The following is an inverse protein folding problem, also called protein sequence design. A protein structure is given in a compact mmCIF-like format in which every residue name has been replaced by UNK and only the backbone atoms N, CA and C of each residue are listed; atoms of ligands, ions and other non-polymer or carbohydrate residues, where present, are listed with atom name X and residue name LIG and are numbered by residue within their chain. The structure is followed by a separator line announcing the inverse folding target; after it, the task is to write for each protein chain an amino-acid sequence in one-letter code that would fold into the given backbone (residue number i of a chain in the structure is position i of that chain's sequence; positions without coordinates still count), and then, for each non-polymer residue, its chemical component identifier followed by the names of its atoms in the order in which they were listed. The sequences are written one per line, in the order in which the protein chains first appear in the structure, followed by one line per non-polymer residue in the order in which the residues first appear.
data_IF_330994954100
#
_entry.id   IF_330994954100
#
_cell.length_a   1.000
_cell.length_b   1.000
_cell.length_c   1.000
_cell.angle_alpha   90.00
_cell.angle_beta   90.00
_cell.angle_gamma   90.00
#
_symmetry.space_group_name_H-M   'P 1'
#
loop_
_entity.id
_entity.type
_entity.pdbx_description
1 polymer ?
#
# COMPACT_ATOMS: atom_id res chain seq x y z
N UNK A 1 -11.34 -5.02 -27.15
CA UNK A 1 -11.74 -4.28 -26.35
C UNK A 1 -12.87 -4.40 -25.96
N UNK A 2 -13.25 -4.68 -24.62
CA UNK A 2 -14.25 -5.06 -23.68
C UNK A 2 -14.74 -4.02 -22.61
N UNK A 3 -16.34 -3.98 -22.80
CA UNK A 3 -16.79 -3.40 -21.73
C UNK A 3 -16.96 -3.84 -21.21
N UNK A 4 -16.55 -2.72 -19.56
CA UNK A 4 -16.34 -3.00 -18.56
C UNK A 4 -16.94 -2.15 -17.42
N UNK A 5 -17.12 -1.98 -16.21
CA UNK A 5 -17.12 -1.41 -15.19
C UNK A 5 -16.33 -2.10 -14.16
N UNK A 6 -16.10 -0.71 -13.45
CA UNK A 6 -14.63 -1.25 -11.95
C UNK A 6 -15.66 -1.31 -10.40
N UNK A 7 -15.59 -2.08 -9.95
CA UNK A 7 -16.11 -2.85 -8.78
C UNK A 7 -15.18 -2.92 -7.88
N UNK A 8 -15.07 -2.10 -6.64
CA UNK A 8 -14.43 -2.26 -5.44
C UNK A 8 -15.86 -2.37 -4.29
N UNK A 9 -14.80 -3.59 -3.45
CA UNK A 9 -15.67 -3.95 -2.43
C UNK A 9 -14.90 -3.32 -0.51
N UNK A 10 -13.92 -2.85 -0.92
CA UNK A 10 -13.33 -1.55 0.20
C UNK A 10 -13.15 -0.45 0.13
N UNK A 11 -13.23 0.49 0.95
CA UNK A 11 -12.84 1.58 0.62
C UNK A 11 -11.49 1.83 0.03
N UNK A 12 -10.43 1.51 0.50
CA UNK A 12 -8.71 1.50 -0.14
C UNK A 12 -8.84 0.13 -1.40
N UNK A 13 -9.98 -0.59 -1.01
CA UNK A 13 -9.42 -2.05 -1.99
C UNK A 13 -9.05 -2.02 -3.50
N UNK A 14 -8.54 -3.10 -4.21
CA UNK A 14 -8.65 -3.17 -5.42
C UNK A 14 -9.62 -2.95 -6.12
N UNK A 15 -9.50 -2.56 -7.54
CA UNK A 15 -10.91 -2.27 -8.42
C UNK A 15 -10.85 -3.22 -9.37
N UNK A 16 -11.84 -4.33 -9.38
CA UNK A 16 -12.22 -5.28 -10.31
C UNK A 16 -12.65 -4.95 -11.10
N UNK A 17 -12.57 -5.62 -12.71
CA UNK A 17 -13.42 -4.91 -13.86
C UNK A 17 -14.90 -6.39 -13.61
N UNK A 18 -15.95 -5.95 -13.99
CA UNK A 18 -17.17 -6.85 -14.74
C UNK A 18 -17.73 -6.84 -15.75
N UNK A 19 -18.40 -6.94 -16.20
CA UNK A 19 -18.86 -7.46 -17.88
C UNK A 19 -20.46 -6.24 -17.25
N UNK A 20 -20.80 -5.09 -18.03
CA UNK A 20 -21.93 -4.62 -17.28
C UNK A 20 -23.12 -5.65 -17.31
N UNK A 21 -23.63 -6.60 -18.34
CA UNK A 21 -24.24 -7.02 -18.91
C UNK A 21 -25.56 -6.04 -19.83
N UNK A 22 -26.80 -6.25 -19.85
CA UNK A 22 -27.78 -5.80 -20.03
C UNK A 22 -28.01 -4.35 -19.23
N UNK A 23 -26.70 -4.36 -17.90
CA UNK A 23 -27.99 -2.83 -17.54
C UNK A 23 -26.69 -1.01 -17.50
N UNK A 24 -27.49 -0.68 -17.27
CA UNK A 24 -26.79 0.95 -17.55
C UNK A 24 -26.10 1.04 -16.60
N UNK A 25 -25.12 1.21 -15.85
CA UNK A 25 -24.58 1.48 -14.38
C UNK A 25 -23.60 2.65 -14.19
N UNK A 26 -23.75 3.57 -13.39
CA UNK A 26 -23.29 4.60 -12.89
C UNK A 26 -22.14 4.51 -11.88
N UNK A 27 -21.40 5.75 -12.09
CA UNK A 27 -20.36 5.24 -10.88
C UNK A 27 -21.04 6.15 -9.56
N UNK A 28 -20.67 5.28 -8.44
CA UNK A 28 -21.23 5.72 -7.11
C UNK A 28 -22.33 4.69 -6.93
N UNK A 29 -22.99 3.94 -8.17
CA UNK A 29 -23.73 2.63 -7.36
C UNK A 29 -23.54 1.81 -6.97
N UNK A 30 -24.02 0.92 -6.14
CA UNK A 30 -23.84 -0.68 -6.07
C UNK A 30 -24.87 -1.37 -6.91
N UNK A 31 -23.65 -2.65 -6.45
CA UNK A 31 -23.92 -4.18 -7.82
C UNK A 31 -23.94 -4.94 -6.48
N UNK A 32 -24.32 -5.94 -7.09
CA UNK A 32 -24.17 -7.84 -7.19
C UNK A 32 -23.56 -8.40 -8.10
N UNK A 33 -22.97 -9.14 -7.46
CA UNK A 33 -21.58 -9.41 -8.37
C UNK A 33 -21.34 -11.09 -7.72
N UNK A 34 -20.87 -12.19 -8.42
CA UNK A 34 -20.16 -13.49 -7.92
C UNK A 34 -18.83 -13.13 -8.39
N UNK A 35 -17.81 -13.41 -7.04
CA UNK A 35 -16.72 -13.31 -6.91
C UNK A 35 -15.99 -15.16 -6.34
N UNK A 36 -15.07 -15.48 -6.32
CA UNK A 36 -14.42 -16.10 -5.68
C UNK A 36 -15.08 -16.49 -4.39
N UNK A 37 -15.05 -15.81 -3.81
CA UNK A 37 -15.89 -15.90 -2.59
C UNK A 37 -17.50 -15.66 -2.14
N UNK A 38 -18.06 -16.14 -3.06
CA UNK A 38 -19.52 -15.99 -3.59
C UNK A 38 -19.50 -14.57 -4.04
N UNK A 39 -21.56 -14.37 -3.60
CA UNK A 39 -22.03 -13.04 -3.93
C UNK A 39 -21.25 -11.87 -2.93
N UNK A 40 -21.61 -11.02 -3.67
CA UNK A 40 -21.13 -9.85 -3.14
C UNK A 40 -21.61 -8.61 -3.79
N UNK A 41 -21.44 -7.83 -2.63
CA UNK A 41 -22.06 -6.39 -2.79
C UNK A 41 -21.11 -5.60 -2.98
N UNK A 42 -20.72 -4.41 -4.30
CA UNK A 42 -19.84 -3.85 -4.49
C UNK A 42 -20.29 -2.81 -4.68
N UNK A 43 -19.01 -1.96 -4.88
CA UNK A 43 -19.60 -0.11 -5.01
C UNK A 43 -18.68 0.26 -6.41
N UNK A 44 -19.29 0.99 -7.20
CA UNK A 44 -19.42 0.90 -8.74
C UNK A 44 -18.41 2.02 -8.92
N UNK A 45 -16.82 2.39 -8.95
CA UNK A 45 -16.18 3.05 -8.77
C UNK A 45 -15.54 3.55 -10.55
N UNK A 46 -15.79 3.10 -11.21
CA UNK A 46 -15.47 3.53 -12.75
C UNK A 46 -17.06 3.12 -13.16
N UNK A 47 -17.38 4.02 -13.75
CA UNK A 47 -18.54 3.71 -14.75
C UNK A 47 -17.81 3.12 -16.17
N UNK A 48 -19.09 2.40 -17.13
CA UNK A 48 -18.78 1.90 -18.06
C UNK A 48 -17.61 2.81 -19.24
N UNK A 49 -16.87 1.71 -19.29
CA UNK A 49 -15.67 2.31 -20.37
C UNK A 49 -15.37 0.71 -20.96
N UNK A 50 -14.67 1.50 -22.11
CA UNK A 50 -13.95 0.17 -22.92
C UNK A 50 -12.01 -0.33 -22.47
N UNK A 51 -11.45 -1.17 -22.17
CA UNK A 51 -10.78 -1.56 -21.85
C UNK A 51 -10.15 -2.57 -22.40
N UNK A 52 -8.68 -2.60 -22.81
CA UNK A 52 -7.89 -3.41 -23.91
C UNK A 52 -8.05 -4.88 -23.03
N UNK A 53 -8.18 -5.88 -23.86
CA UNK A 53 -8.48 -7.03 -23.54
C UNK A 53 -7.22 -7.62 -22.51
N UNK A 54 -6.19 -7.52 -22.80
CA UNK A 54 -4.59 -7.86 -21.81
C UNK A 54 -4.80 -7.24 -20.54
N UNK A 55 -6.04 -6.03 -20.23
CA UNK A 55 -6.04 -5.54 -18.60
C UNK A 55 -6.83 -6.16 -17.95
N UNK A 56 -8.12 -7.03 -18.90
CA UNK A 56 -8.79 -7.80 -18.27
C UNK A 56 -8.90 -9.31 -17.85
N UNK A 57 -8.89 -10.04 -16.44
CA UNK A 57 -8.97 -11.17 -16.48
C UNK A 57 -10.09 -12.00 -16.39
N UNK A 58 -9.47 -12.57 -17.15
CA UNK A 58 -10.91 -13.86 -18.06
C UNK A 58 -10.59 -15.37 -17.12
N UNK A 59 -12.21 -15.72 -17.10
CA UNK A 59 -13.53 -15.02 -17.82
C UNK A 59 -13.71 -14.08 -16.75
N UNK A 60 -14.43 -12.97 -17.72
CA UNK A 60 -14.54 -11.49 -17.25
C UNK A 60 -16.54 -12.34 -16.92
N UNK A 61 -16.27 -12.04 -15.39
CA UNK A 61 -17.48 -12.40 -14.29
C UNK A 61 -18.59 -11.28 -15.11
N UNK A 62 -19.73 -11.22 -15.61
CA UNK A 62 -20.59 -10.05 -15.53
C UNK A 62 -21.19 -9.79 -14.25
N UNK A 63 -21.71 -8.61 -13.77
CA UNK A 63 -23.04 -8.24 -12.99
C UNK A 63 -24.26 -8.77 -12.94
N UNK A 64 -24.43 -9.63 -11.89
CA UNK A 64 -25.80 -10.04 -11.91
C UNK A 64 -27.06 -8.89 -11.66
N UNK A 65 -26.79 -8.11 -11.10
CA UNK A 65 -27.93 -7.01 -11.26
C UNK A 65 -27.39 -5.86 -10.22
N UNK A 66 -27.83 -4.80 -10.65
CA UNK A 66 -28.09 -3.28 -9.58
C UNK A 66 -28.44 -3.92 -8.04
N UNK A 67 -27.81 -3.28 -7.28
CA UNK A 67 -28.36 -3.31 -5.60
C UNK A 67 -29.77 -2.39 -5.50
N UNK A 68 -30.61 -3.08 -5.25
CA UNK A 68 -31.82 -2.44 -4.70
C UNK A 68 -31.87 -2.09 -2.75
N UNK A 69 -32.80 -1.35 -2.58
CA UNK A 69 -33.08 -0.94 -1.11
C UNK A 69 -32.84 -2.05 -0.27
N UNK A 70 -33.09 -2.96 -0.61
CA UNK A 70 -33.18 -4.35 0.18
C UNK A 70 -31.78 -5.10 0.87
N UNK A 71 -31.10 -4.34 -1.07
CA UNK A 71 -29.79 -4.79 -0.30
C UNK A 71 -28.94 -3.72 0.67
N UNK A 72 -28.96 -2.86 0.12
CA UNK A 72 -28.45 -1.93 0.90
C UNK A 72 -28.69 -1.84 2.54
N UNK A 73 -30.42 -2.26 3.05
CA UNK A 73 -30.84 -2.91 4.04
C UNK A 73 -30.00 -3.85 4.89
N UNK A 74 -29.82 -4.78 4.20
CA UNK A 74 -29.06 -6.12 4.13
C UNK A 74 -27.40 -5.92 4.68
N UNK A 75 -27.18 -5.30 3.62
CA UNK A 75 -25.37 -4.55 3.94
C UNK A 75 -25.58 -3.80 5.17
N UNK A 76 -26.37 -3.02 5.48
CA UNK A 76 -26.07 -2.53 6.49
C UNK A 76 -26.49 -3.44 8.11
N UNK A 77 -27.62 -4.29 7.62
CA UNK A 77 -27.75 -5.25 8.79
C UNK A 77 -26.71 -6.36 9.19
N UNK A 78 -25.74 -6.77 8.25
CA UNK A 78 -24.82 -7.43 7.95
C UNK A 78 -23.51 -6.55 8.72
N UNK A 79 -23.32 -5.31 8.68
CA UNK A 79 -22.01 -4.23 9.50
C UNK A 79 -22.27 -4.47 11.09
N UNK A 80 -23.99 -4.28 10.91
CA UNK A 80 -24.30 -5.03 12.44
C UNK A 80 -23.70 -5.98 13.09
N UNK A 81 -24.04 -6.77 12.76
CA UNK A 81 -23.77 -7.79 13.24
C UNK A 81 -22.32 -8.72 13.34
N UNK A 82 -21.50 -8.28 12.30
CA UNK A 82 -19.81 -8.11 12.13
C UNK A 82 -19.39 -7.34 13.66
N UNK A 83 -20.35 -6.43 13.99
CA UNK A 83 -18.95 -5.50 15.40
C UNK A 83 -20.12 -6.75 16.57
N UNK A 84 -20.90 -7.32 16.67
CA UNK A 84 -21.40 -8.64 17.54
C UNK A 84 -20.84 -9.51 17.41
N UNK A 85 -20.49 -10.08 15.80
CA UNK A 85 -19.33 -11.22 15.51
C UNK A 85 -18.14 -10.94 16.50
N UNK A 86 -17.64 -9.70 16.62
CA UNK A 86 -16.38 -9.19 16.68
C UNK A 86 -15.97 -9.57 18.09
N UNK A 87 -16.97 -9.00 18.98
CA UNK A 87 -17.06 -9.07 20.36
C UNK A 87 -17.05 -10.87 20.85
N UNK A 88 -17.81 -11.29 20.04
CA UNK A 88 -18.33 -13.08 20.31
C UNK A 88 -16.61 -13.43 20.47
N UNK A 89 -16.44 -13.34 19.53
CA UNK A 89 -15.06 -14.00 18.72
C UNK A 89 -13.80 -13.67 19.67
N UNK A 90 -13.82 -12.08 19.94
CA UNK A 90 -12.79 -11.85 21.52
C UNK A 90 -13.10 -12.44 22.33
N UNK A 91 -13.95 -12.48 23.04
CA UNK A 91 -14.48 -13.46 23.84
C UNK A 91 -13.88 -15.03 23.78
N UNK A 92 -14.20 -15.61 22.72
CA UNK A 92 -13.69 -16.78 22.68
C UNK A 92 -12.28 -16.96 22.43
N UNK A 93 -11.63 -16.16 22.09
CA UNK A 93 -10.02 -15.92 21.82
C UNK A 93 -9.52 -15.88 23.15
N UNK A 94 -10.10 -15.07 24.38
CA UNK A 94 -9.92 -14.83 25.14
C UNK A 94 -9.85 -16.66 26.25
N UNK A 95 -11.18 -17.25 26.62
CA UNK A 95 -11.76 -18.30 26.81
C UNK A 95 -10.37 -19.67 26.21
N UNK A 96 -9.94 -19.61 25.06
CA UNK A 96 -8.85 -20.57 24.24
C UNK A 96 -7.34 -19.72 24.49
N UNK A 97 -7.39 -19.01 25.51
CA UNK A 97 -5.87 -18.71 25.52
C UNK A 97 -5.21 -18.57 24.25
N UNK A 98 -5.66 -18.12 23.25
CA UNK A 98 -4.99 -17.61 21.80
C UNK A 98 -4.09 -16.77 22.45
N UNK A 99 -2.70 -16.63 22.15
CA UNK A 99 -1.67 -15.64 21.32
C UNK A 99 -2.15 -15.05 19.78
N UNK A 100 -3.34 -14.46 19.97
CA UNK A 100 -3.84 -13.69 18.27
C UNK A 100 -5.01 -12.40 18.80
N UNK A 101 -3.99 -11.52 17.85
CA UNK A 101 -5.16 -10.76 17.95
C UNK A 101 -6.20 -10.16 16.74
N UNK A 102 -7.26 -10.45 17.03
CA UNK A 102 -8.25 -10.07 16.40
C UNK A 102 -8.11 -8.74 16.15
N UNK A 103 -8.51 -8.55 14.04
CA UNK A 103 -8.37 -7.38 13.82
C UNK A 103 -9.78 -7.04 13.29
N UNK A 104 -10.54 -7.95 11.86
CA UNK A 104 -12.11 -7.32 11.82
C UNK A 104 -13.09 -8.88 11.81
N UNK A 105 -14.03 -8.69 11.90
CA UNK A 105 -15.22 -9.82 11.64
C UNK A 105 -15.73 -9.34 10.30
N UNK A 106 -15.70 -10.34 9.42
CA UNK A 106 -16.96 -9.91 8.03
C UNK A 106 -17.72 -10.79 7.39
N UNK A 107 -19.05 -10.89 7.46
CA UNK A 107 -20.38 -11.63 6.97
C UNK A 107 -19.72 -11.15 5.43
N UNK A 108 -20.14 -12.24 4.50
CA UNK A 108 -20.53 -12.09 2.74
C UNK A 108 -21.64 -11.86 3.01
N UNK A 109 -22.08 -11.10 1.96
CA UNK A 109 -23.42 -10.90 1.57
C UNK A 109 -24.73 -11.73 1.83
N UNK A 110 -24.10 -12.91 1.22
CA UNK A 110 -25.49 -13.86 1.73
C UNK A 110 -25.64 -14.40 2.98
N UNK A 111 -24.69 -13.99 3.60
CA UNK A 111 -24.57 -14.97 5.30
C UNK A 111 -24.26 -16.04 5.57
N UNK A 112 -24.00 -16.94 4.73
CA UNK A 112 -23.45 -17.87 4.17
C UNK A 112 -21.86 -18.88 5.29
N UNK A 113 -21.32 -17.29 5.21
CA UNK A 113 -20.11 -17.23 5.96
C UNK A 113 -19.63 -16.30 6.35
N UNK A 114 -18.53 -16.56 7.28
CA UNK A 114 -18.09 -15.10 8.45
C UNK A 114 -16.78 -15.74 8.63
N UNK A 115 -16.16 -14.19 8.26
CA UNK A 115 -14.29 -14.63 8.22
C UNK A 115 -13.87 -13.66 9.22
N UNK A 116 -12.87 -14.14 9.87
CA UNK A 116 -12.47 -13.52 10.99
C UNK A 116 -10.75 -13.22 10.55
N UNK A 117 -10.81 -12.05 10.39
CA UNK A 117 -9.03 -11.48 10.12
C UNK A 117 -8.22 -11.23 11.54
N UNK A 118 -6.72 -11.96 11.64
CA UNK A 118 -6.49 -11.48 12.77
C UNK A 118 -4.52 -11.97 12.33
N UNK A 119 -3.70 -11.33 13.13
CA UNK A 119 -2.66 -11.23 13.44
C UNK A 119 -1.83 -11.87 14.37
N UNK A 120 -0.83 -13.06 14.30
CA UNK A 120 -0.42 -13.56 15.42
C UNK A 120 1.70 -13.66 14.98
N UNK A 121 2.38 -13.60 15.83
CA UNK A 121 3.70 -13.95 15.52
C UNK A 121 3.86 -15.25 15.00
N UNK A 122 3.42 -16.39 15.26
CA UNK A 122 3.48 -17.47 14.98
C UNK A 122 2.23 -18.33 14.30
N UNK A 123 2.58 -19.72 14.03
CA UNK A 123 1.13 -20.85 13.59
C UNK A 123 0.04 -21.23 15.11
N UNK A 124 -1.02 -20.49 14.89
CA UNK A 124 -1.77 -20.50 15.77
C UNK A 124 -2.62 -21.96 15.04
N UNK A 125 -2.92 -22.87 16.95
CA UNK A 125 -4.10 -23.89 16.94
C UNK A 125 -4.97 -23.74 17.23
N UNK A 126 -5.99 -22.89 16.10
CA UNK A 126 -7.42 -22.40 16.03
C UNK A 126 -8.93 -23.60 16.13
N UNK A 127 -8.50 -24.88 15.94
CA UNK A 127 -9.48 -26.12 15.56
C UNK A 127 -10.66 -25.57 16.62
N UNK A 128 -10.36 -25.66 18.17
CA UNK A 128 -11.15 -25.60 18.85
C UNK A 128 -11.92 -24.21 19.45
N UNK A 129 -11.34 -23.10 18.55
CA UNK A 129 -11.82 -21.98 18.45
C UNK A 129 -12.93 -21.92 17.08
N UNK A 130 -12.33 -22.52 16.38
CA UNK A 130 -13.71 -22.87 15.08
C UNK A 130 -14.82 -23.54 15.47
N UNK A 131 -14.86 -24.83 16.05
CA UNK A 131 -15.41 -25.17 16.31
C UNK A 131 -16.47 -24.67 17.33
N UNK A 132 -16.24 -23.68 18.65
CA UNK A 132 -16.68 -23.03 19.60
C UNK A 132 -17.93 -21.97 19.11
N UNK A 133 -16.66 -21.05 17.86
CA UNK A 133 -17.38 -20.15 16.95
C UNK A 133 -18.73 -20.49 15.67
N UNK A 134 -18.34 -21.83 15.31
CA UNK A 134 -19.52 -22.32 14.41
C UNK A 134 -20.68 -22.88 15.24
N UNK A 135 -20.36 -23.10 16.80
CA UNK A 135 -21.80 -23.45 17.13
C UNK A 135 -22.53 -22.14 17.88
N UNK A 136 -22.46 -20.76 18.19
CA UNK A 136 -22.62 -19.94 18.24
C UNK A 136 -23.38 -19.35 16.68
N UNK A 137 -22.61 -19.43 15.62
CA UNK A 137 -22.55 -18.92 14.58
C UNK A 137 -24.06 -19.20 13.37
N UNK A 138 -23.78 -20.88 13.90
CA UNK A 138 -24.62 -21.56 12.87
C UNK A 138 -24.15 -21.09 11.05
N UNK A 139 -22.83 -21.15 10.87
CA UNK A 139 -22.91 -20.57 9.82
C UNK A 139 -20.88 -20.70 9.30
N UNK A 140 -20.49 -21.12 8.16
CA UNK A 140 -19.26 -21.77 7.74
C UNK A 140 -18.50 -20.37 8.34
N UNK A 141 -17.29 -21.21 9.21
CA UNK A 141 -16.09 -19.85 10.23
C UNK A 141 -14.92 -20.15 9.01
N UNK A 142 -14.69 -19.17 8.88
CA UNK A 142 -13.03 -18.84 8.21
C UNK A 142 -11.97 -17.61 8.60
N UNK A 143 -10.98 -18.45 9.61
CA UNK A 143 -10.03 -17.59 10.26
C UNK A 143 -9.36 -17.35 9.35
N UNK A 144 -8.46 -16.03 9.08
CA UNK A 144 -7.66 -15.46 8.24
C UNK A 144 -6.29 -15.02 8.58
N UNK A 145 -5.41 -15.23 8.91
CA UNK A 145 -3.85 -14.39 9.31
C UNK A 145 -3.48 -13.68 8.34
N UNK A 146 -3.39 -12.38 8.69
CA UNK A 146 -3.12 -11.16 7.86
C UNK A 146 -1.40 -10.47 8.56
N UNK A 147 -1.06 -9.87 7.22
CA UNK A 147 0.45 -9.25 7.74
C UNK A 147 -0.25 -7.93 8.06
N UNK A 148 1.01 -7.19 9.09
CA UNK A 148 0.91 -6.08 9.93
C UNK A 148 0.53 -4.77 9.05
N UNK A 149 0.87 -4.96 7.70
CA UNK A 149 0.25 -4.03 6.46
C UNK A 149 -1.04 -3.82 6.21
N UNK A 150 -1.88 -5.12 6.37
CA UNK A 150 -3.18 -5.28 5.99
C UNK A 150 -4.03 -4.48 7.65
N UNK A 151 -3.26 -5.24 8.54
CA UNK A 151 -3.90 -4.62 9.67
C UNK A 151 -3.90 -3.33 9.94
N UNK A 152 -2.72 -2.45 9.53
CA UNK A 152 -2.65 -0.93 9.07
C UNK A 152 -3.66 -0.64 8.38
N UNK A 153 -3.44 -1.05 7.26
CA UNK A 153 -5.12 -0.51 5.89
C UNK A 153 -5.75 -0.61 6.64
N UNK A 154 -6.68 -2.05 7.14
CA UNK A 154 -7.93 -1.96 7.81
C UNK A 154 -7.53 -0.99 9.03
N UNK A 155 -7.09 -0.58 10.02
CA UNK A 155 -7.53 0.10 10.90
C UNK A 155 -7.36 1.69 10.63
N UNK A 156 -6.18 2.18 9.54
CA UNK A 156 -6.48 3.30 8.93
C UNK A 156 -5.56 4.11 9.95
N UNK A 157 -5.43 5.20 9.90
CA UNK A 157 -4.82 6.44 10.47
C UNK A 157 -4.04 7.23 9.82
N UNK A 158 -3.04 8.03 10.63
CA UNK A 158 -2.75 8.98 10.30
C UNK A 158 -1.25 8.91 10.44
N UNK A 159 -0.14 9.18 9.12
CA UNK A 159 1.19 8.85 8.99
C UNK A 159 2.23 9.48 9.46
N UNK A 160 3.66 9.44 9.63
CA UNK A 160 4.60 10.33 10.08
C UNK A 160 4.96 11.55 9.11
N UNK A 161 3.91 11.32 8.06
CA UNK A 161 3.89 13.13 7.08
C UNK A 161 2.66 13.39 7.54
N UNK A 162 1.78 13.39 8.29
CA UNK A 162 0.34 14.00 9.05
C UNK A 162 -0.61 13.47 8.16
N UNK A 163 -0.20 12.69 6.89
CA UNK A 163 -1.65 12.35 5.99
C UNK A 163 -2.28 11.05 6.86
N UNK A 164 -3.66 10.86 6.20
CA UNK A 164 -4.32 9.27 6.32
C UNK A 164 -3.18 8.42 5.21
N UNK A 165 -3.16 7.27 5.76
CA UNK A 165 -2.39 6.15 5.45
C UNK A 165 -2.43 5.83 4.13
N UNK A 166 -1.00 5.55 2.89
CA UNK A 166 -1.30 5.69 2.14
C UNK A 166 -2.46 4.23 1.33
N UNK A 167 -1.88 2.99 2.24
CA UNK A 167 -2.30 2.02 2.20
C UNK A 167 -4.06 1.86 2.62
N UNK A 168 -4.61 2.78 3.47
CA UNK A 168 -6.02 2.98 3.50
C UNK A 168 -6.87 4.00 3.03
N UNK A 169 -6.18 4.39 1.91
CA UNK A 169 -6.47 5.75 0.53
C UNK A 169 -6.56 4.79 -0.41
N UNK A 170 -5.22 5.19 -1.51
CA UNK A 170 -5.18 5.32 -2.72
C UNK A 170 -4.50 4.10 -3.28
N UNK A 171 -3.71 3.22 -1.86
CA UNK A 171 -2.47 2.42 -2.60
C UNK A 171 -3.22 1.09 -2.10
N UNK A 172 -4.14 0.33 -3.16
CA UNK A 172 -4.55 -0.59 -2.71
C UNK A 172 -4.12 -1.72 -2.76
N UNK A 173 -2.84 -2.21 -3.34
CA UNK A 173 -1.87 -2.87 -3.49
C UNK A 173 -0.32 -2.72 -2.67
N UNK A 174 0.28 -4.15 -2.49
CA UNK A 174 1.86 -3.93 -1.44
C UNK A 174 2.67 -4.52 -2.78
N UNK A 175 3.24 -3.17 -2.95
CA UNK A 175 4.74 -3.89 -3.84
C UNK A 175 6.20 -3.51 -3.02
N UNK A 176 7.00 -4.18 -3.12
CA UNK A 176 7.84 -4.46 -2.52
C UNK A 176 8.99 -3.67 -2.17
N UNK A 177 9.31 -2.75 -1.07
CA UNK A 177 9.80 -2.00 -1.25
C UNK A 177 11.43 -2.10 -0.71
N UNK A 178 12.36 -1.42 -1.33
CA UNK A 178 14.11 -1.48 -1.19
C UNK A 178 14.80 -0.36 -0.40
N UNK A 179 15.46 -1.12 0.77
CA UNK A 179 16.33 0.29 1.16
C UNK A 179 17.02 1.39 -0.18
N UNK A 180 17.45 0.73 -1.60
CA UNK A 180 17.92 1.04 -2.26
C UNK A 180 16.83 2.74 -2.99
N UNK A 181 15.65 2.45 -2.56
CA UNK A 181 14.77 2.88 -2.94
C UNK A 181 15.15 4.66 -1.95
N UNK A 182 15.06 4.43 -0.90
CA UNK A 182 15.39 5.26 0.24
C UNK A 182 16.62 6.00 -0.01
N UNK A 183 17.68 5.00 -0.42
CA UNK A 183 19.05 5.80 -1.00
C UNK A 183 18.83 7.25 -2.02
N UNK A 184 17.76 6.60 -3.00
CA UNK A 184 17.64 7.04 -4.10
C UNK A 184 16.76 8.59 -3.67
N UNK A 185 16.44 8.25 -3.08
CA UNK A 185 15.22 9.48 -2.22
C UNK A 185 16.05 10.20 -1.67
N UNK A 186 17.07 10.84 -1.06
CA UNK A 186 17.85 11.14 -0.01
C UNK A 186 17.15 10.81 1.46
N UNK A 187 16.63 9.86 1.40
CA UNK A 187 16.10 10.00 3.08
C UNK A 187 17.36 9.53 3.52
N UNK A 188 17.00 9.83 5.23
CA UNK A 188 17.91 9.22 6.10
C UNK A 188 17.99 7.61 6.15
N UNK A 189 18.89 6.90 6.32
CA UNK A 189 19.20 5.67 6.10
C UNK A 189 18.60 4.55 8.14
N UNK A 190 18.20 6.07 8.99
CA UNK A 190 17.56 5.31 9.85
C UNK A 190 16.47 4.27 9.85
N UNK A 191 16.47 3.40 10.36
CA UNK A 191 15.01 2.28 10.41
C UNK A 191 13.74 2.95 10.82
N UNK A 192 13.99 4.06 11.86
CA UNK A 192 12.61 4.69 12.44
C UNK A 192 12.23 5.86 11.46
N UNK A 193 12.78 5.86 10.84
CA UNK A 193 12.40 7.31 9.66
C UNK A 193 11.82 6.85 8.28
N UNK A 194 12.26 5.72 7.91
CA UNK A 194 11.88 4.99 6.59
C UNK A 194 11.00 3.75 7.09
N UNK A 195 10.50 3.51 8.61
CA UNK A 195 9.55 2.89 8.26
C UNK A 195 8.22 3.15 8.63
N UNK A 196 7.42 2.88 8.38
CA UNK A 196 5.73 3.28 8.47
C UNK A 196 5.07 2.85 9.71
N UNK A 197 3.97 3.31 9.89
CA UNK A 197 3.00 2.48 11.32
C UNK A 197 3.15 0.96 11.42
N UNK A 198 3.21 0.74 10.34
CA UNK A 198 3.18 -0.73 10.28
C UNK A 198 4.17 -1.72 10.71
N UNK A 199 5.55 -0.72 10.87
CA UNK A 199 6.94 -1.59 11.13
C UNK A 199 7.64 -1.53 9.82
N UNK A 200 7.13 -1.69 9.10
CA UNK A 200 7.62 -1.95 7.61
C UNK A 200 8.41 -0.94 6.77
N UNK A 201 8.90 -0.90 5.56
CA UNK A 201 9.37 0.04 4.72
C UNK A 201 8.23 0.99 4.37
N UNK A 202 8.38 2.09 4.33
CA UNK A 202 7.12 3.08 3.83
C UNK A 202 6.74 2.66 2.04
N UNK A 203 6.12 2.70 2.06
CA UNK A 203 5.30 2.57 0.78
C UNK A 203 5.21 3.01 -0.02
N UNK A 204 4.83 4.99 0.54
CA UNK A 204 5.35 5.84 -0.42
C UNK A 204 6.49 5.94 -1.05
N UNK A 205 7.57 5.29 -0.35
CA UNK A 205 8.90 4.91 -1.22
C UNK A 205 8.76 4.32 -2.54
N UNK A 206 8.22 3.19 -2.83
CA UNK A 206 7.89 2.93 -4.08
C UNK A 206 6.84 3.61 -4.93
N UNK A 207 5.99 4.29 -4.11
CA UNK A 207 5.09 5.35 -5.20
C UNK A 207 5.61 6.51 -5.81
N UNK A 208 6.74 7.31 -5.08
CA UNK A 208 7.50 7.95 -5.79
C UNK A 208 8.73 7.63 -6.50
N UNK A 209 8.78 6.52 -6.38
CA UNK A 209 10.12 6.44 -6.58
C UNK A 209 10.46 6.29 -8.62
N UNK A 210 9.69 6.02 -9.34
CA UNK A 210 9.51 6.67 -10.76
C UNK A 210 9.92 7.56 -10.70
N UNK A 211 9.39 9.05 -10.34
CA UNK A 211 9.18 10.03 -9.88
C UNK A 211 10.48 10.41 -9.45
N UNK A 212 11.15 9.94 -8.73
CA UNK A 212 12.59 10.45 -8.14
C UNK A 212 13.66 9.82 -9.46
N UNK A 213 13.57 8.93 -9.91
CA UNK A 213 14.36 8.00 -10.87
C UNK A 213 14.49 9.37 -11.65
N UNK A 214 13.62 10.19 -12.10
CA UNK A 214 13.43 10.86 -13.63
C UNK A 214 13.83 11.82 -13.31
N UNK A 215 13.69 12.28 -11.97
CA UNK A 215 14.00 13.96 -11.90
C UNK A 215 15.64 13.90 -11.32
N UNK A 216 16.41 12.54 -10.69
CA UNK A 216 17.48 12.67 -10.11
C UNK A 216 18.24 12.32 -11.30
N UNK A 217 18.23 11.77 -12.45
CA UNK A 217 19.13 11.40 -14.05
C UNK A 217 19.20 12.78 -14.52
N UNK A 218 18.84 13.82 -14.09
CA UNK A 218 18.72 15.56 -14.75
C UNK A 218 19.86 15.99 -13.57
N UNK A 219 20.34 15.55 -12.46
CA UNK A 219 21.09 16.15 -11.35
C UNK A 219 22.63 15.45 -11.13
N UNK A 220 23.33 16.30 -10.85
CA UNK A 220 24.50 15.89 -10.64
C UNK A 220 24.72 15.03 -9.23
N UNK A 221 25.75 14.13 -8.78
CA UNK A 221 25.64 13.71 -7.78
C UNK A 221 26.80 14.61 -6.59
N UNK A 222 26.65 14.32 -5.14
CA UNK A 222 26.90 15.08 -3.91
C UNK A 222 28.36 14.96 -4.60
N UNK A 223 29.27 15.82 -4.39
CA UNK A 223 30.64 15.34 -4.50
C UNK A 223 31.11 15.63 -6.25
N UNK A 224 30.24 15.67 -7.03
CA UNK A 224 31.13 16.19 -8.51
C UNK A 224 31.08 17.17 -8.48
N UNK A 225 32.08 17.06 -9.32
CA UNK A 225 32.60 18.58 -10.04
C UNK A 225 32.03 18.99 -10.93
N UNK A 226 31.22 20.55 -10.99
CA UNK A 226 29.96 20.98 -11.76
C UNK A 226 30.89 21.99 -12.55
N UNK A 227 30.53 23.03 -13.81
CA UNK A 227 30.67 24.17 -13.78
C UNK A 227 29.62 24.78 -14.04
N UNK A 228 29.83 25.80 -13.27
CA UNK A 228 28.19 27.24 -13.36
C UNK A 228 28.20 27.83 -14.73
N UNK A 229 27.04 28.31 -15.04
CA UNK A 229 26.87 29.58 -15.99
C UNK A 229 27.58 30.38 -16.33
N UNK A 230 28.31 31.12 -15.09
CA UNK A 230 29.59 32.05 -14.55
C UNK A 230 30.70 31.47 -14.94
N UNK A 231 30.95 30.08 -15.13
CA UNK A 231 32.34 29.52 -15.60
C UNK A 231 33.18 29.63 -14.55
N UNK A 232 32.15 29.33 -13.29
CA UNK A 232 33.07 28.88 -12.43
C UNK A 232 32.94 27.23 -12.06
N UNK A 233 34.16 26.81 -11.26
CA UNK A 233 34.46 25.63 -11.01
C UNK A 233 33.81 25.11 -9.65
N UNK A 234 33.13 24.41 -9.32
CA UNK A 234 32.83 24.42 -8.15
C UNK A 234 32.32 22.88 -7.17
N UNK A 235 32.23 22.08 -6.43
CA UNK A 235 32.17 20.45 -5.69
C UNK A 235 30.35 20.51 -5.59
N UNK A 236 29.49 19.84 -5.88
CA UNK A 236 28.08 19.67 -5.64
C UNK A 236 28.21 19.15 -3.77
N UNK A 237 27.81 20.19 -2.93
CA UNK A 237 27.40 19.91 -1.89
C UNK A 237 26.46 19.37 -1.42
N UNK A 238 25.35 19.49 -1.89
CA UNK A 238 24.28 18.86 -1.35
C UNK A 238 23.11 19.32 -3.12
N UNK A 239 21.91 18.17 -2.94
CA UNK A 239 21.21 18.43 -4.31
C UNK A 239 19.59 18.41 -3.87
N UNK A 240 18.84 18.61 -4.03
CA UNK A 240 17.53 18.85 -3.83
C UNK A 240 16.67 18.52 -4.84
N UNK A 241 16.30 17.11 -5.38
CA UNK A 241 16.40 16.68 -6.52
C UNK A 241 14.35 17.24 -6.63
N UNK A 242 13.69 17.36 -6.06
CA UNK A 242 11.82 17.62 -6.17
C UNK A 242 11.98 19.08 -6.54
N UNK A 243 13.10 19.97 -6.48
CA UNK A 243 13.38 21.06 -6.66
C UNK A 243 13.95 22.34 -7.88
N UNK A 244 14.79 20.48 -8.14
CA UNK A 244 15.75 20.65 -9.31
C UNK A 244 17.09 21.98 -8.98
N UNK A 245 17.56 22.03 -7.63
CA UNK A 245 18.46 22.92 -7.06
C UNK A 245 19.48 22.06 -6.34
N UNK A 246 20.60 22.53 -6.33
CA UNK A 246 22.01 22.13 -6.32
C UNK A 246 22.64 23.18 -5.75
N UNK A 247 23.07 22.72 -4.71
CA UNK A 247 24.33 23.96 -3.86
C UNK A 247 25.81 23.41 -3.78
N UNK A 248 26.46 24.37 -4.52
CA UNK A 248 27.68 23.87 -5.24
C UNK A 248 28.27 24.72 -3.90
N UNK A 249 29.88 24.53 -4.02
CA UNK A 249 31.19 24.79 -3.60
C UNK A 249 31.76 25.34 -4.17
N UNK A 250 32.05 26.95 -4.76
CA UNK A 250 32.91 27.03 -5.61
C UNK A 250 34.08 28.10 -5.28
N UNK A 251 35.24 27.89 -6.24
CA UNK A 251 36.15 28.36 -5.42
C UNK A 251 35.78 29.89 -6.11
N UNK A 252 36.15 30.64 -5.85
CA UNK A 252 36.42 32.21 -6.01
C UNK A 252 37.80 32.51 -6.47
N UNK A 253 38.49 33.77 -7.06
CA UNK A 253 40.15 34.12 -7.79
C UNK A 253 40.64 34.37 -6.61
N UNK A 254 40.05 34.36 -4.84
CA UNK A 254 40.75 34.76 -3.75
C UNK A 254 40.96 33.76 -2.70
N UNK A 255 40.67 32.71 -3.63
CA UNK A 255 41.09 30.90 -2.87
C UNK A 255 40.14 31.06 -1.69
N UNK A 256 38.94 32.28 -1.68
CA UNK A 256 38.20 31.86 -0.76
C UNK A 256 36.75 30.72 -1.08
N UNK A 257 36.18 30.06 -0.64
CA UNK A 257 34.79 29.07 -0.89
C UNK A 257 33.77 30.00 -0.51
N UNK A 258 32.92 29.76 -1.49
CA UNK A 258 31.29 30.20 -1.25
C UNK A 258 30.75 29.13 -1.95
N UNK A 259 29.64 29.33 -0.80
CA UNK A 259 28.35 27.76 -1.11
C UNK A 259 27.35 28.50 -1.61
N UNK A 260 26.87 28.37 -3.05
CA UNK A 260 25.72 28.72 -3.88
C UNK A 260 25.08 28.48 -4.52
N UNK A 261 23.39 28.58 -4.70
CA UNK A 261 22.57 27.55 -5.21
C UNK A 261 22.26 27.92 -6.46
N UNK A 262 22.06 26.84 -7.30
CA UNK A 262 21.88 26.88 -8.67
C UNK A 262 20.61 26.12 -9.26
N UNK A 263 19.80 26.27 -10.40
CA UNK A 263 19.29 25.67 -10.99
C UNK A 263 19.85 24.14 -11.83
N UNK A 264 19.24 23.00 -12.11
CA UNK A 264 20.36 21.88 -12.72
C UNK A 264 20.52 22.61 -13.82
N UNK A 265 19.57 23.18 -14.77
CA UNK A 265 19.47 23.72 -16.21
C UNK A 265 21.09 24.73 -16.24
N UNK A 266 21.75 25.30 -14.87
CA UNK A 266 22.62 26.62 -15.27
C UNK A 266 23.98 25.39 -14.73
N UNK A 267 23.97 24.07 -14.61
CA UNK A 267 25.21 23.64 -14.19
C UNK A 267 25.20 22.89 -15.76
N UNK A 268 26.79 22.73 -16.01
CA UNK A 268 27.43 21.71 -16.59
C UNK A 268 28.38 20.33 -16.14
N UNK A 269 27.52 19.84 -16.34
CA UNK A 269 28.49 17.93 -15.56
C UNK A 269 28.11 17.02 -16.03
N UNK A 270 29.10 15.86 -15.88
CA UNK A 270 29.09 14.10 -16.57
C UNK A 270 28.16 13.50 -15.76
N UNK A 271 27.60 13.32 -15.87
CA UNK A 271 26.16 12.14 -14.94
C UNK A 271 27.59 10.93 -14.54
N UNK A 272 27.98 10.51 -13.43
CA UNK A 272 28.41 9.63 -12.94
C UNK A 272 27.72 8.58 -12.25
N UNK A 273 27.94 7.34 -12.01
CA UNK A 273 27.50 6.18 -11.73
C UNK A 273 27.53 6.84 -9.95
N UNK A 274 26.07 7.01 -8.82
CA UNK A 274 25.97 7.16 -7.55
C UNK A 274 27.27 6.14 -6.66
N UNK A 275 27.69 6.56 -5.96
CA UNK A 275 28.64 5.84 -4.95
C UNK A 275 28.11 6.00 -3.68
N UNK A 276 27.91 5.08 -2.71
CA UNK A 276 26.85 4.89 -1.63
C UNK A 276 28.00 5.24 -0.50
N UNK A 277 27.00 6.12 0.39
CA UNK A 277 28.13 6.16 1.65
C UNK A 277 27.92 5.09 2.50
N UNK A 278 29.64 4.64 3.48
CA UNK A 278 29.53 3.39 4.18
C UNK A 278 28.63 3.82 5.04
N UNK A 279 27.93 3.21 5.97
CA UNK A 279 26.93 2.65 6.82
C UNK A 279 27.61 2.48 8.10
N UNK A 280 27.40 2.41 9.28
CA UNK A 280 27.65 1.75 9.97
C UNK A 280 27.15 0.13 10.32
N UNK A 281 27.87 -0.96 11.05
CA UNK A 281 27.20 -1.85 10.94
C UNK A 281 26.35 -2.73 11.43
N UNK A 282 25.47 -1.96 12.18
CA UNK A 282 24.58 -1.66 13.29
C UNK A 282 23.28 -1.54 12.45
N UNK A 283 23.52 0.19 11.45
CA UNK A 283 22.37 -0.04 10.91
C UNK A 283 21.77 -0.62 9.30
N UNK A 284 23.52 -1.14 8.93
CA UNK A 284 23.10 -1.97 7.89
C UNK A 284 22.19 -3.15 8.47
N UNK A 285 22.27 -3.92 9.87
CA UNK A 285 22.00 -5.35 9.88
C UNK A 285 20.41 -4.75 10.34
N UNK A 286 20.32 -3.74 11.09
CA UNK A 286 18.69 -3.54 11.36
C UNK A 286 17.98 -3.48 9.54
N UNK A 287 18.53 -2.56 8.32
CA UNK A 287 18.29 -2.60 6.74
C UNK A 287 17.60 -3.86 6.84
N UNK A 288 18.60 -4.47 7.00
CA UNK A 288 18.76 -5.59 5.77
C UNK A 288 18.25 -6.93 6.95
N UNK A 289 17.19 -6.79 8.12
CA UNK A 289 16.10 -7.37 9.06
C UNK A 289 14.77 -6.74 8.32
N UNK A 290 15.21 -5.59 7.86
CA UNK A 290 13.81 -4.93 7.24
C UNK A 290 13.44 -5.15 6.21
N UNK A 291 14.15 -5.83 5.63
CA UNK A 291 14.34 -6.16 3.65
C UNK A 291 14.04 -7.74 4.09
N UNK A 292 14.39 -8.36 4.99
CA UNK A 292 14.01 -9.63 5.04
C UNK A 292 12.58 -9.79 5.56
N UNK A 293 12.24 -9.17 6.46
CA UNK A 293 10.41 -9.00 6.68
C UNK A 293 9.61 -8.56 5.80
N UNK A 294 10.05 -7.29 4.83
CA UNK A 294 9.47 -7.33 3.55
C UNK A 294 9.18 -8.01 2.40
N UNK A 295 10.33 -8.95 2.19
CA UNK A 295 10.48 -10.28 1.16
C UNK A 295 9.25 -10.91 1.71
N UNK A 296 8.99 -11.29 3.10
CA UNK A 296 8.40 -12.44 3.69
C UNK A 296 7.22 -12.35 3.69
N UNK A 297 6.68 -10.85 3.64
CA UNK A 297 5.44 -10.75 3.45
C UNK A 297 4.70 -10.80 2.09
N UNK A 298 5.41 -10.25 1.56
CA UNK A 298 5.15 -10.40 -0.05
C UNK A 298 3.66 -9.46 -0.66
N UNK A 299 2.66 -9.86 -1.06
CA UNK A 299 1.53 -9.43 -1.86
C UNK A 299 0.29 -9.27 -0.25
N UNK A 300 -0.27 -8.27 -0.22
CA UNK A 300 -1.44 -8.25 1.03
C UNK A 300 -2.54 -9.57 0.62
N UNK A 301 -2.74 -10.46 1.75
CA UNK A 301 -3.63 -10.99 1.87
C UNK A 301 -5.06 -11.22 1.65
N UNK A 302 -5.42 -9.47 2.25
CA UNK A 302 -6.89 -9.17 2.25
C UNK A 302 -7.93 -9.42 0.91
N UNK A 303 -6.74 -9.24 -0.48
CA UNK A 303 -7.07 -8.87 -1.65
C UNK A 303 -7.00 -10.78 -2.58
N UNK A 304 -6.16 -10.89 -1.92
CA UNK A 304 -6.17 -12.67 -2.41
C UNK A 304 -7.31 -13.32 -2.44
N UNK A 305 -8.15 -13.39 -3.24
CA UNK A 305 -8.42 -14.20 -4.42
C UNK A 305 -9.52 -14.10 -5.17
#
# INVERSE_FOLDING_TARGET
MTKVIGVRFRQAGKIYFFAPGKYHIEEGEHVIVETARGVEYGHVVLSEREVEDDKVIQPLKAVIRPATVEDDEREAKNREKEKEAYKICLEKIAKHKLDMKLIQAEYTFDNNKVLFYFTADGRIDFRELVKDLASVFKTRIELRQIGVRDEAKIRGGIGVCGRPLCCATYMPEFVPVSIKMAKEQNLSLNPTKISGVCGRLMCCLKNEQDTYEELNSKLPNVGDIVTTFDKLKGEVSSVSVLRQRVKVIVNLDNDEKEVREYAASELRFKPKKRVDKALDKKSLKELEELEKLEKKEGKSHINDD
#
